data_IF_996457212109
#
_entry.id   IF_996457212109
#
_cell.length_a   1.000
_cell.length_b   1.000
_cell.length_c   1.000
_cell.angle_alpha   90.00
_cell.angle_beta   90.00
_cell.angle_gamma   90.00
#
_symmetry.space_group_name_H-M   'P 1'
#
loop_
_entity.id
_entity.type
_entity.pdbx_description
1 polymer ?
#
# COMPACT_ATOMS: atom_id res chain seq x y z
N UNK A 1 9.17 -3.30 9.01
CA UNK A 1 9.90 -2.33 8.28
C UNK A 1 8.87 -1.20 8.36
N UNK A 2 8.76 -0.04 8.10
CA UNK A 2 8.93 1.41 8.01
C UNK A 2 7.71 0.89 5.97
N UNK A 3 6.64 1.57 6.04
CA UNK A 3 5.87 0.94 4.57
C UNK A 3 6.80 2.54 4.01
N UNK A 4 7.13 2.39 2.33
CA UNK A 4 7.72 3.52 1.63
C UNK A 4 6.42 3.87 0.69
N UNK A 5 6.23 5.32 0.45
CA UNK A 5 5.30 5.69 -0.18
C UNK A 5 6.14 7.35 -0.92
N UNK A 6 6.04 6.41 -2.65
CA UNK A 6 6.73 7.61 -3.82
C UNK A 6 6.18 8.55 -3.55
N UNK A 7 6.65 9.80 -3.46
CA UNK A 7 6.07 10.85 -3.88
C UNK A 7 6.53 11.84 -4.96
N UNK A 8 5.38 11.80 -6.00
CA UNK A 8 5.55 12.62 -7.60
C UNK A 8 4.94 13.70 -7.64
N UNK A 9 5.83 14.97 -6.90
CA UNK A 9 5.84 16.42 -7.26
C UNK A 9 6.80 16.98 -7.34
N UNK A 10 6.68 18.11 -8.47
CA UNK A 10 7.73 18.89 -9.15
C UNK A 10 8.10 20.11 -7.87
N UNK A 11 6.78 20.40 -7.50
CA UNK A 11 6.65 21.21 -6.70
C UNK A 11 7.57 21.52 -5.15
N UNK A 12 8.75 21.49 -5.25
CA UNK A 12 9.37 21.59 -3.98
C UNK A 12 8.66 21.87 -2.79
N UNK A 13 8.37 23.12 -2.47
CA UNK A 13 7.71 23.35 -1.07
C UNK A 13 6.31 22.07 -0.80
N UNK A 14 5.73 21.83 -1.76
CA UNK A 14 4.42 20.69 -1.14
C UNK A 14 5.29 19.23 -1.11
N UNK A 15 6.61 19.13 -2.22
CA UNK A 15 7.02 17.83 -2.18
C UNK A 15 7.64 17.78 -0.61
N UNK A 16 8.17 18.49 -0.31
CA UNK A 16 9.14 18.65 1.48
C UNK A 16 8.09 18.52 2.03
N UNK A 17 7.16 19.50 2.67
CA UNK A 17 6.10 18.82 3.45
C UNK A 17 4.88 17.82 3.11
N UNK A 18 4.64 17.21 2.08
CA UNK A 18 4.68 15.62 1.96
C UNK A 18 5.24 14.69 2.57
N UNK A 19 6.50 14.51 2.55
CA UNK A 19 7.69 13.86 3.26
C UNK A 19 8.03 14.04 4.37
N UNK A 20 8.10 15.85 5.06
CA UNK A 20 7.82 15.82 6.53
C UNK A 20 6.47 15.01 7.06
N UNK A 21 5.59 15.33 6.89
CA UNK A 21 4.25 14.68 7.24
C UNK A 21 4.03 13.49 7.19
N UNK A 22 4.97 12.55 6.08
CA UNK A 22 5.00 11.08 6.63
C UNK A 22 6.08 10.53 6.89
N UNK A 23 6.94 11.28 7.13
CA UNK A 23 8.01 10.62 8.05
C UNK A 23 7.39 11.42 9.70
N UNK A 24 6.47 12.29 10.00
CA UNK A 24 6.01 12.03 11.18
C UNK A 24 5.34 11.16 11.42
N UNK A 25 4.81 10.56 10.63
CA UNK A 25 3.68 8.97 10.76
C UNK A 25 4.41 8.18 10.33
N UNK A 26 5.56 7.81 10.79
CA UNK A 26 6.65 6.50 10.43
C UNK A 26 6.64 5.99 9.23
N UNK A 27 6.40 6.44 8.08
CA UNK A 27 6.21 5.95 7.12
C UNK A 27 8.18 6.86 5.89
N UNK A 28 8.34 5.49 5.20
CA UNK A 28 9.66 6.26 4.53
C UNK A 28 9.02 6.78 3.29
N UNK A 29 9.66 7.97 2.71
CA UNK A 29 8.93 9.03 1.90
C UNK A 29 10.43 8.80 0.72
N UNK A 30 9.79 8.36 -0.39
CA UNK A 30 10.91 7.98 -1.80
C UNK A 30 10.64 9.29 -2.66
N UNK A 31 11.48 10.43 -3.04
CA UNK A 31 10.84 11.76 -3.94
C UNK A 31 11.18 11.57 -5.07
N UNK A 32 10.45 12.32 -5.93
CA UNK A 32 10.49 11.81 -7.79
C UNK A 32 9.87 13.44 -8.00
N UNK A 33 10.64 14.21 -8.41
CA UNK A 33 10.38 15.87 -9.28
C UNK A 33 10.13 15.36 -10.84
N UNK A 34 10.20 14.13 -11.46
CA UNK A 34 9.79 14.43 -12.35
C UNK A 34 9.07 13.39 -13.39
N UNK A 35 9.10 12.00 -14.08
CA UNK A 35 8.43 11.12 -14.92
C UNK A 35 10.08 10.39 -14.70
N UNK A 36 11.21 10.65 -14.81
CA UNK A 36 11.89 9.61 -15.20
C UNK A 36 12.35 9.52 -13.58
N UNK A 37 12.72 10.54 -12.44
CA UNK A 37 12.97 10.13 -11.14
C UNK A 37 11.89 9.50 -10.51
N UNK A 38 10.23 9.25 -11.13
CA UNK A 38 9.08 8.42 -10.69
C UNK A 38 9.74 7.00 -11.06
N UNK A 39 10.15 6.66 -11.93
CA UNK A 39 10.56 5.23 -12.68
C UNK A 39 11.46 4.67 -12.24
N UNK A 40 12.93 5.75 -11.75
CA UNK A 40 13.65 5.29 -10.64
C UNK A 40 13.20 5.04 -9.11
N UNK A 41 12.23 5.43 -8.83
CA UNK A 41 11.51 4.80 -7.66
C UNK A 41 10.51 3.96 -7.45
N UNK A 42 10.01 3.06 -8.68
CA UNK A 42 9.64 2.09 -8.82
C UNK A 42 10.42 0.80 -9.24
N UNK A 43 11.63 1.21 -8.45
CA UNK A 43 12.79 -0.42 -8.37
C UNK A 43 12.63 -0.67 -7.29
N UNK A 44 12.91 -2.10 -7.01
CA UNK A 44 12.86 -2.98 -5.95
C UNK A 44 13.78 -2.17 -5.08
N UNK A 45 13.44 -2.40 -3.80
CA UNK A 45 11.93 -2.71 -3.22
C UNK A 45 10.68 -1.78 -3.33
N UNK A 46 10.03 -2.21 -4.28
CA UNK A 46 8.60 -1.12 -4.63
C UNK A 46 8.23 -0.45 -3.57
N UNK A 47 7.50 1.01 -3.80
CA UNK A 47 6.68 1.22 -2.51
C UNK A 47 5.62 0.62 -2.25
N UNK A 48 4.99 1.24 -1.37
CA UNK A 48 3.81 0.41 -0.69
C UNK A 48 2.61 1.03 -1.07
N UNK A 49 2.91 2.29 -1.38
CA UNK A 49 1.86 3.27 -2.13
C UNK A 49 2.61 4.90 -3.13
N UNK A 50 1.61 5.29 -4.10
CA UNK A 50 2.04 6.23 -4.44
C UNK A 50 1.14 7.46 -4.52
N UNK A 51 1.81 8.38 -3.87
CA UNK A 51 0.93 10.09 -4.50
C UNK A 51 1.38 10.80 -5.68
N UNK A 52 0.60 10.72 -6.60
CA UNK A 52 0.57 11.10 -7.70
C UNK A 52 0.38 12.14 -8.12
N UNK A 53 1.17 13.38 -8.09
CA UNK A 53 0.36 14.62 -8.60
C UNK A 53 -0.20 14.52 -10.55
N UNK A 54 -0.96 15.09 -10.80
CA UNK A 54 -1.40 15.13 -12.21
C UNK A 54 -0.74 15.44 -12.84
N UNK A 55 0.41 16.54 -13.06
CA UNK A 55 1.06 17.24 -13.87
C UNK A 55 2.96 17.54 -13.62
N UNK A 56 3.50 16.92 -13.90
CA UNK A 56 5.16 17.23 -13.83
C UNK A 56 6.01 16.91 -14.37
N UNK A 57 7.07 17.42 -14.85
CA UNK A 57 8.21 17.26 -15.70
C UNK A 57 8.52 16.37 -16.25
N UNK A 58 8.46 15.75 -17.66
CA UNK A 58 8.85 14.48 -18.60
C UNK A 58 7.52 13.53 -18.90
N UNK A 59 6.21 13.97 -18.13
CA UNK A 59 5.26 13.78 -18.64
C UNK A 59 3.75 13.71 -17.75
N UNK A 60 2.56 13.48 -17.57
CA UNK A 60 1.81 13.39 -16.55
C UNK A 60 1.27 12.34 -15.97
N UNK A 61 0.45 12.45 -14.41
CA UNK A 61 -0.13 11.89 -13.84
C UNK A 61 -0.59 10.48 -14.48
N UNK A 62 -1.48 10.93 -15.38
CA UNK A 62 -2.58 9.85 -16.15
C UNK A 62 -1.73 8.66 -16.94
N UNK A 63 -0.48 9.11 -17.77
CA UNK A 63 0.69 8.94 -18.36
C UNK A 63 0.97 7.92 -17.10
N UNK A 64 1.54 8.20 -16.18
CA UNK A 64 2.13 7.21 -15.24
C UNK A 64 1.40 6.38 -14.42
N UNK A 65 0.07 6.75 -14.53
CA UNK A 65 -0.69 5.73 -14.18
C UNK A 65 -0.94 4.73 -14.81
N UNK A 66 -1.13 5.15 -16.01
CA UNK A 66 -1.34 4.10 -16.88
C UNK A 66 -0.65 2.97 -17.40
N UNK A 67 0.69 3.65 -17.30
CA UNK A 67 1.54 2.63 -16.94
C UNK A 67 2.09 1.76 -16.14
N UNK A 68 1.73 2.02 -14.50
CA UNK A 68 1.49 1.56 -13.84
C UNK A 68 0.12 0.59 -13.91
N UNK A 69 -0.51 0.52 -14.22
CA UNK A 69 -1.82 -0.43 -14.01
C UNK A 69 -1.58 -1.37 -15.60
N UNK A 70 -0.61 -1.21 -16.51
CA UNK A 70 -0.48 -2.07 -17.65
C UNK A 70 0.56 -3.27 -16.92
N UNK A 71 1.27 -2.81 -15.97
CA UNK A 71 2.51 -3.33 -15.48
C UNK A 71 1.76 -4.90 -14.51
N UNK A 72 2.23 -6.02 -14.50
CA UNK A 72 1.83 -7.28 -13.70
C UNK A 72 1.51 -7.06 -12.59
N UNK A 73 3.12 -6.58 -11.73
CA UNK A 73 3.37 -6.27 -10.54
C UNK A 73 2.92 -4.61 -10.10
N UNK A 74 3.35 -3.62 -11.09
CA UNK A 74 2.86 -2.45 -10.39
C UNK A 74 1.75 -1.79 -10.26
N UNK A 75 0.77 -2.81 -10.74
CA UNK A 75 -0.81 -2.36 -10.85
C UNK A 75 -1.22 -2.49 -9.59
N UNK A 76 -0.59 -3.43 -8.56
CA UNK A 76 -1.09 -3.95 -7.44
C UNK A 76 -0.53 -2.53 -6.43
N UNK A 77 0.26 -1.78 -6.84
CA UNK A 77 0.24 -0.39 -5.96
C UNK A 77 -0.39 -0.05 -5.92
N UNK A 78 -0.89 0.57 -4.74
CA UNK A 78 -2.04 1.96 -4.65
C UNK A 78 -1.79 3.11 -4.91
N UNK A 79 -2.18 3.53 -6.17
CA UNK A 79 -2.40 5.55 -6.40
C UNK A 79 -2.93 6.49 -6.08
N UNK A 80 -2.94 7.27 -5.34
CA UNK A 80 -3.80 8.65 -4.56
C UNK A 80 -3.20 9.69 -5.63
N UNK A 81 -4.06 10.04 -6.22
CA UNK A 81 -3.79 11.39 -6.98
C UNK A 81 -4.29 12.70 -6.85
N UNK A 82 -3.03 13.59 -6.86
CA UNK A 82 -3.06 15.00 -6.08
C UNK A 82 -3.77 15.75 -6.86
N UNK A 83 -4.86 16.70 -7.11
CA UNK A 83 -5.31 17.22 -7.99
C UNK A 83 -5.76 19.01 -7.99
N UNK A 84 -5.35 19.61 -8.60
CA UNK A 84 -5.98 21.05 -8.80
C UNK A 84 -7.39 21.38 -8.35
N UNK A 85 -7.83 21.76 -7.75
CA UNK A 85 -9.35 22.34 -6.94
C UNK A 85 -10.11 22.93 -8.31
N UNK A 86 -11.05 21.98 -8.78
CA UNK A 86 -12.24 22.69 -9.81
C UNK A 86 -12.05 21.70 -11.12
N UNK A 87 -11.01 20.40 -10.94
CA UNK A 87 -11.22 19.88 -12.20
C UNK A 87 -12.04 18.98 -12.07
N UNK A 88 -13.14 18.55 -11.60
CA UNK A 88 -13.90 17.39 -11.70
C UNK A 88 -14.28 16.25 -12.95
N UNK A 89 -13.79 16.44 -14.21
CA UNK A 89 -13.37 15.99 -15.06
C UNK A 89 -12.33 15.05 -14.96
N UNK A 90 -11.07 15.61 -14.67
CA UNK A 90 -9.77 15.21 -13.92
C UNK A 90 -9.91 13.96 -13.18
N UNK A 91 -10.86 14.37 -11.74
CA UNK A 91 -11.04 13.12 -10.83
C UNK A 91 -11.81 11.96 -11.33
N UNK A 92 -12.94 12.08 -12.34
CA UNK A 92 -13.51 10.73 -12.91
C UNK A 92 -12.27 10.42 -13.90
N UNK A 93 -11.80 11.10 -14.25
CA UNK A 93 -10.74 10.05 -15.50
C UNK A 93 -9.52 9.47 -14.87
N UNK A 94 -9.14 10.32 -13.79
CA UNK A 94 -8.41 9.67 -12.57
C UNK A 94 -8.88 8.43 -12.21
N UNK A 95 -10.25 8.04 -11.37
CA UNK A 95 -10.63 6.61 -10.91
C UNK A 95 -10.72 5.55 -12.20
N UNK A 96 -11.06 6.12 -13.51
CA UNK A 96 -11.46 5.32 -14.58
C UNK A 96 -10.65 4.83 -14.86
N UNK A 97 -8.83 5.62 -14.79
CA UNK A 97 -7.59 4.85 -15.08
C UNK A 97 -7.66 4.14 -13.91
N UNK A 98 -8.30 3.85 -12.80
CA UNK A 98 -7.45 2.86 -11.66
C UNK A 98 -6.94 3.40 -10.68
N UNK A 99 -7.03 5.05 -10.48
CA UNK A 99 -6.53 5.41 -9.18
C UNK A 99 -7.50 5.00 -7.96
N UNK A 100 -6.97 4.49 -6.66
CA UNK A 100 -7.29 4.17 -5.52
C UNK A 100 -7.80 5.41 -4.69
N UNK A 101 -8.01 6.34 -4.94
CA UNK A 101 -8.57 7.70 -4.96
C UNK A 101 -7.37 9.11 -5.12
N UNK A 102 -8.35 10.14 -5.05
CA UNK A 102 -7.57 11.29 -4.97
C UNK A 102 -7.77 12.38 -3.86
N UNK A 103 -6.65 13.49 -4.02
CA UNK A 103 -6.77 14.71 -2.73
C UNK A 103 -6.72 15.67 -3.56
N UNK A 104 -7.29 16.94 -3.39
CA UNK A 104 -7.24 18.02 -4.06
C UNK A 104 -6.56 19.30 -3.42
N UNK A 105 -6.02 19.69 -4.07
CA UNK A 105 -4.76 20.72 -3.43
C UNK A 105 -5.95 21.91 -3.41
N UNK A 106 -5.98 22.80 -2.34
CA UNK A 106 -4.98 22.76 -0.85
C UNK A 106 -4.99 21.85 -0.15
N UNK A 107 -4.87 21.15 0.07
CA UNK A 107 -5.42 20.00 1.33
C UNK A 107 -4.73 20.08 2.48
N UNK A 108 -5.48 19.58 3.75
CA UNK A 108 -4.81 19.60 4.76
C UNK A 108 -4.30 18.01 5.34
N UNK A 109 -2.78 18.20 6.02
CA UNK A 109 -1.54 16.91 6.38
C UNK A 109 -2.87 16.01 6.91
N UNK A 110 -3.81 16.13 7.77
CA UNK A 110 -4.75 15.03 8.67
C UNK A 110 -5.86 14.60 7.73
N UNK A 111 -6.33 15.84 6.51
CA UNK A 111 -7.14 15.26 5.35
C UNK A 111 -6.05 13.79 4.69
N UNK A 112 -4.99 14.31 4.31
CA UNK A 112 -3.86 13.58 3.34
C UNK A 112 -3.90 12.03 4.19
N UNK A 113 -3.76 12.10 5.30
CA UNK A 113 -3.18 10.95 6.37
C UNK A 113 -4.37 9.74 6.85
N UNK A 114 -5.56 10.67 6.68
CA UNK A 114 -6.83 9.90 6.71
C UNK A 114 -7.06 9.12 5.48
N UNK A 115 -6.80 9.45 4.41
CA UNK A 115 -7.03 9.54 2.95
C UNK A 115 -6.03 7.94 2.79
N UNK A 116 -4.67 8.39 2.93
CA UNK A 116 -3.71 7.83 3.11
C UNK A 116 -3.75 6.13 3.35
N UNK A 117 -4.45 6.65 5.22
CA UNK A 117 -4.70 5.15 5.73
C UNK A 117 -5.74 4.48 5.37
N UNK A 118 -6.67 4.88 4.62
CA UNK A 118 -8.01 4.38 4.02
C UNK A 118 -7.60 3.37 2.79
N UNK A 119 -6.87 3.72 2.04
CA UNK A 119 -6.39 3.30 0.84
C UNK A 119 -5.21 2.01 1.09
N UNK A 120 -4.15 2.38 2.12
CA UNK A 120 -3.25 1.36 2.65
C UNK A 120 -3.95 0.42 3.47
N UNK A 121 -5.28 0.24 4.16
CA UNK A 121 -5.89 -0.39 4.71
C UNK A 121 -6.77 -1.40 3.35
N UNK A 122 -6.77 -1.08 2.31
CA UNK A 122 -7.85 -1.70 1.44
C UNK A 122 -6.89 -2.73 0.72
N UNK A 123 -5.72 -2.37 0.37
CA UNK A 123 -4.24 -3.10 0.08
C UNK A 123 -3.55 -4.12 0.98
N UNK A 124 -3.52 -3.22 1.98
CA UNK A 124 -2.64 -3.94 2.75
C UNK A 124 -3.79 -4.03 4.55
N UNK A 125 -4.95 -4.75 4.41
CA UNK A 125 -5.52 -5.30 5.90
C UNK A 125 -4.43 -5.10 6.90
N UNK A 126 -3.03 -5.32 6.67
CA UNK A 126 -2.29 -5.09 7.79
C UNK A 126 -1.95 -3.93 8.67
N UNK A 127 -3.02 -3.42 9.07
CA UNK A 127 -2.97 -1.82 9.68
C UNK A 127 -2.98 -2.58 11.20
N UNK A 128 -1.68 -2.64 11.60
CA UNK A 128 -0.79 -3.28 13.20
C UNK A 128 -2.04 -2.40 14.16
N UNK A 129 -3.00 -2.38 14.20
CA UNK A 129 -3.77 -1.78 14.65
C UNK A 129 -5.57 -2.07 15.17
N UNK A 130 -5.78 -3.12 13.66
CA UNK A 130 -7.16 -3.09 13.59
C UNK A 130 -7.30 -4.92 14.05
N UNK A 131 -8.15 -5.23 14.84
CA UNK A 131 -8.38 -6.76 14.91
C UNK A 131 -9.00 -7.01 13.90
N UNK A 132 -8.51 -8.14 12.84
CA UNK A 132 -8.89 -8.86 11.64
C UNK A 132 -10.17 -9.71 12.13
N UNK A 133 -11.00 -9.70 11.30
CA UNK A 133 -12.46 -10.60 11.48
C UNK A 133 -12.94 -11.02 10.08
N UNK A 134 -13.67 -12.49 10.30
CA UNK A 134 -13.64 -13.11 9.04
C UNK A 134 -14.66 -14.36 9.79
N UNK A 135 -15.63 -13.86 9.46
CA UNK A 135 -17.00 -14.72 10.68
C UNK A 135 -16.92 -14.51 12.23
N UNK A 136 -16.41 -15.81 12.68
CA UNK A 136 -16.24 -15.98 14.01
C UNK A 136 -14.66 -15.79 14.43
N UNK A 137 -13.81 -15.70 13.66
CA UNK A 137 -12.66 -15.79 13.64
C UNK A 137 -12.30 -14.23 13.91
N UNK A 138 -11.09 -13.78 14.46
CA UNK A 138 -10.52 -12.94 15.43
C UNK A 138 -9.19 -13.15 15.13
N UNK A 139 -8.31 -12.24 14.72
CA UNK A 139 -7.10 -12.08 14.90
C UNK A 139 -6.74 -10.46 15.52
N UNK A 140 -5.69 -10.59 16.29
CA UNK A 140 -5.23 -9.07 16.56
C UNK A 140 -3.81 -9.47 16.59
N UNK A 141 -3.30 -8.22 15.47
CA UNK A 141 -1.77 -8.49 14.87
C UNK A 141 -1.35 -7.96 16.46
N UNK A 142 -1.34 -7.04 17.17
CA UNK A 142 -0.69 -5.88 17.91
C UNK A 142 -0.38 -7.04 19.13
N UNK A 143 -1.13 -7.96 19.60
CA UNK A 143 -1.08 -8.48 20.52
C UNK A 143 -1.02 -9.94 20.72
N UNK A 144 -0.49 -10.41 18.74
CA UNK A 144 -0.67 -11.58 18.29
C UNK A 144 -1.43 -12.75 19.67
N UNK A 145 -2.57 -12.37 19.20
CA UNK A 145 -4.02 -13.16 19.31
C UNK A 145 -4.58 -13.73 18.69
N UNK A 146 -4.87 -14.82 18.63
CA UNK A 146 -6.35 -15.09 17.34
C UNK A 146 -6.98 -15.80 18.66
N UNK A 147 -8.57 -15.71 18.38
CA UNK A 147 -9.72 -16.11 18.56
C UNK A 147 -10.93 -16.92 17.29
N UNK A 148 -11.58 -17.88 17.76
CA UNK A 148 -12.80 -18.82 17.69
C UNK A 148 -13.84 -18.55 18.14
N UNK A 149 -15.25 -17.84 18.20
CA UNK A 149 -16.17 -17.45 18.86
C UNK A 149 -15.60 -17.34 20.19
N UNK A 150 -14.85 -15.85 20.17
CA UNK A 150 -14.11 -15.63 21.55
C UNK A 150 -13.38 -16.78 22.67
N UNK A 151 -12.56 -17.77 21.92
CA UNK A 151 -12.12 -18.78 22.54
C UNK A 151 -10.79 -18.72 22.40
N UNK A 152 -9.71 -18.91 22.82
CA UNK A 152 -7.98 -18.25 22.53
C UNK A 152 -7.98 -19.55 21.99
N UNK A 153 -7.21 -19.07 20.47
CA UNK A 153 -6.43 -20.49 19.56
C UNK A 153 -5.22 -20.19 19.99
N UNK A 154 -4.59 -21.36 20.40
CA UNK A 154 -3.19 -21.60 20.38
C UNK A 154 -2.25 -21.82 18.95
N UNK A 155 -1.59 -21.09 18.64
CA UNK A 155 -0.85 -20.55 17.55
C UNK A 155 0.60 -20.28 17.80
N UNK A 156 1.34 -21.08 17.05
CA UNK A 156 3.17 -20.53 16.64
C UNK A 156 3.48 -19.30 15.99
N UNK A 157 4.18 -18.28 15.77
CA UNK A 157 4.48 -17.03 15.31
C UNK A 157 4.08 -17.38 14.08
N UNK A 158 4.66 -18.64 13.15
CA UNK A 158 4.30 -18.95 11.50
C UNK A 158 3.05 -18.91 11.27
N UNK A 159 2.31 -19.80 12.23
CA UNK A 159 0.88 -20.24 11.88
C UNK A 159 0.28 -19.07 12.17
N UNK A 160 0.33 -18.13 12.68
CA UNK A 160 0.12 -16.62 13.34
C UNK A 160 -0.03 -15.50 11.74
N UNK A 161 1.32 -15.78 11.37
CA UNK A 161 1.63 -14.97 10.09
C UNK A 161 1.18 -15.41 8.50
N UNK A 162 0.70 -17.12 9.07
CA UNK A 162 -0.15 -17.60 7.76
C UNK A 162 -1.48 -17.33 7.66
N UNK A 163 -2.17 -17.43 9.30
CA UNK A 163 -3.42 -17.19 8.99
C UNK A 163 -3.41 -15.99 8.91
N UNK A 164 -2.89 -14.65 9.58
CA UNK A 164 -3.02 -13.60 9.05
C UNK A 164 -2.81 -12.89 7.69
N UNK A 165 -1.68 -13.60 6.70
CA UNK A 165 -1.71 -13.45 5.39
C UNK A 165 -2.90 -14.01 5.02
N UNK A 166 -3.56 -14.83 5.10
CA UNK A 166 -4.82 -15.24 4.43
C UNK A 166 -6.04 -14.61 5.03
N UNK A 167 -6.15 -13.72 5.84
CA UNK A 167 -7.11 -13.16 6.81
C UNK A 167 -7.21 -11.53 5.97
N UNK A 168 -6.23 -11.55 5.35
CA UNK A 168 -6.08 -9.92 4.83
C UNK A 168 -5.98 -10.50 3.40
N UNK A 169 -5.85 -11.62 3.04
CA UNK A 169 -6.47 -11.68 1.56
C UNK A 169 -7.81 -12.89 0.93
N UNK A 170 -8.46 -12.42 1.68
CA UNK A 170 -9.85 -13.34 1.27
C UNK A 170 -9.98 -13.76 -0.11
N UNK A 171 -10.78 -14.96 -0.05
CA UNK A 171 -10.86 -15.37 -1.73
C UNK A 171 -9.79 -15.27 -2.92
N UNK A 172 -8.91 -15.67 -2.14
CA UNK A 172 -7.38 -16.06 -3.47
C UNK A 172 -6.82 -17.37 -3.29
N UNK A 173 -5.97 -17.58 -4.36
CA UNK A 173 -5.76 -19.02 -4.24
C UNK A 173 -4.65 -18.40 -4.48
N UNK A 174 -3.22 -19.23 -3.47
CA UNK A 174 -1.86 -18.97 -3.70
C UNK A 174 -1.10 -20.17 -3.78
N UNK A 175 -0.36 -20.01 -4.79
CA UNK A 175 1.04 -21.30 -4.69
C UNK A 175 1.84 -21.37 -3.38
N UNK A 176 2.63 -22.81 -3.24
CA UNK A 176 3.86 -22.74 -2.82
C UNK A 176 4.69 -22.03 -2.14
N UNK A 177 4.84 -21.55 -3.58
CA UNK A 177 5.88 -20.27 -3.61
C UNK A 177 5.59 -19.10 -3.25
N UNK A 178 4.42 -19.06 -3.56
CA UNK A 178 4.13 -16.92 -3.39
C UNK A 178 3.57 -17.11 -1.99
N UNK A 179 3.58 -18.29 -1.09
CA UNK A 179 3.14 -17.96 0.68
C UNK A 179 4.18 -17.84 0.88
N UNK A 180 5.35 -19.01 0.87
CA UNK A 180 6.94 -18.70 1.32
C UNK A 180 7.58 -17.55 1.21
N UNK A 181 7.31 -16.99 0.21
CA UNK A 181 7.82 -15.76 -0.36
C UNK A 181 6.93 -14.43 0.42
N UNK A 182 5.90 -14.85 0.15
CA UNK A 182 4.89 -13.46 1.27
C UNK A 182 5.13 -13.49 2.61
N UNK A 183 4.98 -14.49 3.05
CA UNK A 183 5.12 -15.17 4.50
C UNK A 183 6.21 -15.00 5.23
N UNK A 184 7.21 -15.96 4.68
CA UNK A 184 8.71 -15.77 5.03
C UNK A 184 9.49 -14.89 4.73
N UNK A 185 9.15 -14.37 3.89
CA UNK A 185 10.10 -13.31 2.72
C UNK A 185 11.23 -14.55 1.98
N UNK A 186 11.99 -13.30 0.89
CA UNK A 186 12.49 -13.95 0.17
C UNK A 186 13.99 -14.41 0.40
N UNK A 187 14.12 -14.39 1.59
CA UNK A 187 15.58 -14.77 2.16
C UNK A 187 15.89 -15.74 3.17
N UNK A 188 14.95 -16.67 3.19
CA UNK A 188 14.49 -17.53 3.96
C UNK A 188 14.56 -18.80 3.30
N UNK A 189 15.83 -19.94 3.60
CA UNK A 189 15.85 -21.29 3.14
C UNK A 189 14.99 -21.94 3.98
N UNK A 190 13.62 -21.56 3.81
CA UNK A 190 12.65 -23.26 3.84
C UNK A 190 12.09 -23.82 3.15
N UNK A 191 12.28 -25.06 4.06
CA UNK A 191 11.53 -26.24 3.34
C UNK A 191 10.42 -26.44 2.81
N UNK A 192 9.91 -26.58 1.05
CA UNK A 192 8.69 -26.70 0.73
C UNK A 192 7.63 -27.14 1.27
N UNK A 193 7.68 -28.22 2.10
CA UNK A 193 7.04 -28.65 3.38
C UNK A 193 6.65 -27.97 4.51
N UNK A 194 7.18 -27.27 4.83
CA UNK A 194 6.89 -25.91 5.93
C UNK A 194 4.88 -25.47 5.50
N UNK A 195 5.00 -25.41 4.83
CA UNK A 195 3.91 -24.96 4.11
C UNK A 195 2.28 -26.26 4.53
N UNK A 196 2.81 -27.86 4.39
CA UNK A 196 2.30 -28.01 4.55
C UNK A 196 1.32 -29.15 5.72
N UNK A 197 1.32 -27.80 6.99
CA UNK A 197 0.60 -28.23 8.28
C UNK A 197 -0.73 -28.09 8.01
#
# INVERSE_FOLDING_TARGET
MASRILVVEDEVAIRDMLCFVLEQHGYECIEADSYEKALQGLKEPYPDLILLDWMFPGGSGIQLLKFLKQDEILRQIPVVMLTARGEEEDKVRGLENGADDYVTKPFSPKELMARLKTVMRRVNPTSLDDTLKVGKLKLDPVSHRATLSDNPLEMGPTEFKLLHFFMTHPERVYSREQLLNNVWGTNVYVEDRTVDV
#
